data_IF_667049407134
#
_entry.id   IF_667049407134
#
_cell.length_a   1.000
_cell.length_b   1.000
_cell.length_c   1.000
_cell.angle_alpha   90.00
_cell.angle_beta   90.00
_cell.angle_gamma   90.00
#
_symmetry.space_group_name_H-M   'P 1'
#
loop_
_entity.id
_entity.type
_entity.pdbx_description
1 polymer ?
#
# COMPACT_ATOMS: atom_id res chain seq x y z
N UNK A 1 29.07 -20.51 2.85
CA UNK A 1 27.20 -20.53 2.91
C UNK A 1 26.60 -20.29 1.31
N UNK A 2 25.83 -20.56 0.83
CA UNK A 2 25.43 -20.78 -0.56
C UNK A 2 24.33 -20.08 -0.69
N UNK A 3 24.00 -18.58 -0.89
CA UNK A 3 22.71 -17.89 -1.07
C UNK A 3 21.98 -18.52 -1.86
N UNK A 4 20.55 -18.40 -1.68
CA UNK A 4 19.56 -19.05 -2.68
C UNK A 4 19.14 -17.46 -3.05
N UNK A 5 19.02 -17.06 -4.60
CA UNK A 5 18.03 -15.92 -5.26
C UNK A 5 16.65 -16.55 -5.55
N UNK A 6 15.67 -16.09 -5.08
CA UNK A 6 13.96 -16.40 -5.49
C UNK A 6 13.75 -15.30 -6.95
N UNK A 7 13.15 -15.87 -7.63
CA UNK A 7 13.02 -14.54 -8.66
C UNK A 7 11.27 -14.56 -8.11
N UNK A 8 10.70 -12.74 -8.08
CA UNK A 8 9.65 -12.53 -8.04
C UNK A 8 8.56 -11.82 -9.16
N UNK A 9 8.14 -12.61 -9.72
CA UNK A 9 7.75 -11.60 -11.66
C UNK A 9 6.93 -10.52 -11.06
N UNK A 10 6.30 -10.90 -10.03
CA UNK A 10 4.67 -9.70 -10.31
C UNK A 10 5.32 -8.41 -9.50
N UNK A 11 6.65 -8.60 -8.86
CA UNK A 11 7.25 -7.29 -8.10
C UNK A 11 7.37 -6.43 -9.36
N UNK A 12 7.82 -7.20 -10.53
CA UNK A 12 8.53 -6.12 -11.99
C UNK A 12 7.40 -5.57 -12.56
N UNK A 13 6.26 -5.54 -11.81
CA UNK A 13 5.20 -4.62 -12.03
C UNK A 13 5.35 -3.32 -11.35
N UNK A 14 6.29 -3.44 -10.85
CA UNK A 14 6.25 -1.82 -9.94
C UNK A 14 6.94 -0.86 -10.90
N UNK A 15 7.90 -1.53 -11.98
CA UNK A 15 8.65 -0.49 -12.83
C UNK A 15 7.80 0.31 -14.05
N UNK A 16 6.23 -0.24 -13.97
CA UNK A 16 5.52 -0.14 -15.28
C UNK A 16 4.77 1.35 -14.56
N UNK A 17 4.95 1.67 -13.19
CA UNK A 17 4.10 3.02 -12.77
C UNK A 17 5.88 3.56 -12.01
N UNK A 18 6.70 3.69 -12.95
CA UNK A 18 7.88 4.32 -12.15
C UNK A 18 7.86 5.62 -13.53
N UNK A 19 8.06 7.03 -13.00
CA UNK A 19 8.16 8.05 -13.81
C UNK A 19 9.28 9.18 -13.61
N UNK A 20 10.07 9.34 -14.47
CA UNK A 20 11.12 10.25 -13.70
C UNK A 20 11.06 11.20 -15.21
N UNK A 21 11.61 12.63 -14.67
CA UNK A 21 11.95 14.29 -15.13
C UNK A 21 13.13 14.38 -15.52
N UNK A 22 13.22 14.35 -16.94
CA UNK A 22 14.58 14.30 -17.16
C UNK A 22 14.70 15.64 -17.55
N UNK A 23 16.23 15.97 -17.41
CA UNK A 23 16.88 17.39 -18.21
C UNK A 23 16.44 18.44 -17.29
N UNK A 24 15.76 18.68 -16.09
CA UNK A 24 15.34 19.90 -15.37
C UNK A 24 16.88 20.34 -14.88
N UNK A 25 16.73 21.83 -14.54
CA UNK A 25 18.05 22.44 -14.15
C UNK A 25 18.14 22.37 -12.75
N UNK A 26 17.08 22.00 -11.91
CA UNK A 26 16.77 22.23 -10.23
C UNK A 26 17.28 20.49 -10.21
N UNK A 27 17.77 19.82 -10.84
CA UNK A 27 18.01 18.33 -10.42
C UNK A 27 16.77 17.57 -10.76
N UNK A 28 16.68 16.28 -11.49
CA UNK A 28 15.63 15.02 -11.71
C UNK A 28 14.68 14.73 -11.00
N UNK A 29 13.21 14.66 -10.89
CA UNK A 29 12.30 13.85 -10.10
C UNK A 29 11.86 12.77 -10.33
N UNK A 30 11.43 11.86 -9.85
CA UNK A 30 10.98 10.64 -9.78
C UNK A 30 10.33 10.32 -9.05
N UNK A 31 8.76 9.02 -9.38
CA UNK A 31 8.17 8.74 -8.41
C UNK A 31 7.79 7.33 -9.01
N UNK A 32 8.13 6.30 -8.13
CA UNK A 32 8.08 4.70 -8.32
C UNK A 32 7.04 4.43 -7.15
N UNK A 33 6.85 3.24 -7.23
CA UNK A 33 5.98 2.42 -6.56
C UNK A 33 6.61 1.58 -5.06
N UNK A 34 6.30 1.49 -3.97
CA UNK A 34 6.93 0.85 -2.85
C UNK A 34 6.96 -0.29 -3.03
N UNK A 35 7.92 -1.42 -2.17
CA UNK A 35 7.59 -2.49 -2.04
C UNK A 35 8.48 -3.31 -0.48
N UNK A 36 7.13 -3.79 0.18
CA UNK A 36 7.28 -4.31 1.52
C UNK A 36 7.56 -5.11 1.47
N UNK A 37 8.70 -5.72 2.76
CA UNK A 37 8.90 -6.50 2.99
C UNK A 37 9.03 -7.41 4.90
N UNK A 38 8.29 -7.57 5.25
CA UNK A 38 7.54 -7.80 6.23
C UNK A 38 7.59 -8.99 6.74
N UNK A 39 8.17 -9.51 7.80
CA UNK A 39 8.11 -10.66 8.61
C UNK A 39 7.09 -10.04 10.09
N UNK A 40 6.04 -11.04 9.90
CA UNK A 40 4.50 -10.80 10.65
C UNK A 40 4.19 -12.28 10.81
N UNK A 41 3.89 -12.62 12.06
CA UNK A 41 3.89 -14.59 12.32
C UNK A 41 4.42 -15.15 11.72
N UNK A 42 5.23 -16.10 11.90
CA UNK A 42 6.66 -17.02 11.20
C UNK A 42 5.92 -17.30 9.91
N UNK A 43 6.13 -16.13 8.79
CA UNK A 43 5.73 -15.92 7.59
C UNK A 43 6.31 -14.27 6.99
N UNK A 44 6.98 -14.71 6.31
CA UNK A 44 7.58 -13.40 5.63
C UNK A 44 6.69 -12.93 4.24
N UNK A 45 5.98 -11.47 4.37
CA UNK A 45 5.05 -11.06 3.44
C UNK A 45 5.77 -10.33 2.62
N UNK A 46 5.72 -10.45 1.10
CA UNK A 46 6.46 -9.52 0.09
C UNK A 46 5.13 -9.03 -0.75
N UNK A 47 5.04 -7.80 -0.68
CA UNK A 47 3.79 -6.59 -1.19
C UNK A 47 4.24 -5.69 -1.90
N UNK A 48 3.47 -4.73 -2.22
CA UNK A 48 3.75 -3.57 -3.06
C UNK A 48 2.15 -2.87 -3.03
N UNK A 49 2.82 -1.82 -3.27
CA UNK A 49 1.71 -0.45 -3.63
C UNK A 49 0.95 -0.84 -5.17
N UNK A 50 1.62 -1.32 -5.85
CA UNK A 50 1.08 -2.17 -7.19
C UNK A 50 -0.52 -2.45 -6.90
N UNK A 51 -0.82 -3.51 -6.40
CA UNK A 51 -1.80 -4.07 -6.05
C UNK A 51 -2.13 -5.16 -4.68
N UNK A 52 -3.41 -5.67 -4.60
CA UNK A 52 -3.28 -6.79 -3.93
C UNK A 52 -2.96 -8.37 -3.67
N UNK A 53 -2.33 -8.60 -4.99
CA UNK A 53 -1.66 -9.63 -4.30
C UNK A 53 -0.13 -9.74 -3.86
N UNK A 54 0.23 -10.96 -3.11
CA UNK A 54 1.56 -11.04 -2.74
C UNK A 54 2.18 -12.07 -2.92
N UNK A 55 3.25 -11.97 -2.42
CA UNK A 55 4.00 -13.37 -2.09
C UNK A 55 4.57 -13.63 -1.03
N UNK A 56 4.44 -14.93 -0.59
CA UNK A 56 4.53 -15.66 0.97
C UNK A 56 5.54 -16.32 1.23
N UNK A 57 6.49 -16.11 1.67
CA UNK A 57 7.34 -17.08 1.82
C UNK A 57 7.28 -17.81 3.49
N UNK A 58 7.18 -19.12 3.79
CA UNK A 58 7.45 -19.95 4.80
C UNK A 58 8.93 -20.84 4.54
N UNK A 59 9.56 -19.89 6.18
CA UNK A 59 10.68 -20.64 6.29
C UNK A 59 10.78 -21.83 7.03
N UNK A 60 9.70 -21.95 7.23
CA UNK A 60 9.58 -23.88 8.30
C UNK A 60 9.42 -24.65 6.49
N UNK A 61 8.47 -24.28 5.78
CA UNK A 61 8.56 -25.23 5.03
C UNK A 61 9.34 -24.66 3.31
N UNK A 62 10.56 -24.02 4.12
CA UNK A 62 11.31 -23.36 2.52
C UNK A 62 10.68 -23.01 1.22
N UNK A 63 9.65 -22.81 1.14
CA UNK A 63 8.71 -22.29 0.11
C UNK A 63 8.21 -20.92 -0.12
N UNK A 64 7.86 -20.89 -1.43
CA UNK A 64 7.60 -19.42 -1.64
C UNK A 64 5.64 -19.88 -2.50
N UNK A 65 4.83 -19.31 -2.43
CA UNK A 65 3.64 -19.09 -3.50
C UNK A 65 3.70 -17.30 -3.60
N UNK A 66 2.58 -17.70 -4.41
CA UNK A 66 2.25 -16.42 -5.27
C UNK A 66 0.45 -16.15 -4.37
N UNK A 67 -0.14 -15.30 -3.73
CA UNK A 67 -1.44 -15.34 -3.50
C UNK A 67 -2.06 -13.69 -3.67
N UNK A 68 -3.14 -14.20 -4.78
CA UNK A 68 -4.32 -12.98 -4.84
C UNK A 68 -5.63 -13.18 -4.06
N UNK A 69 -5.55 -11.72 -3.29
CA UNK A 69 -7.07 -11.32 -2.67
C UNK A 69 -8.11 -11.42 -3.82
N UNK A 70 -9.38 -11.72 -3.68
CA UNK A 70 -10.84 -11.13 -4.53
C UNK A 70 -11.21 -10.37 -3.48
N UNK A 71 -10.67 -8.71 -3.49
CA UNK A 71 -11.37 -7.78 -3.15
C UNK A 71 -12.81 -7.69 -4.29
N UNK A 72 -13.90 -7.09 -3.48
CA UNK A 72 -14.77 -6.34 -4.47
C UNK A 72 -15.07 -4.98 -3.76
N UNK A 73 -14.02 -4.53 -3.00
CA UNK A 73 -14.90 -3.06 -2.49
C UNK A 73 -13.59 -1.81 -3.20
N UNK A 74 -12.70 -2.65 -3.93
CA UNK A 74 -11.53 -1.70 -4.64
C UNK A 74 -11.04 -2.70 -5.43
N UNK A 75 -10.50 -1.67 -6.35
CA UNK A 75 -9.42 -2.12 -7.42
C UNK A 75 -8.34 -3.21 -7.28
N UNK A 76 -8.24 -4.00 -7.94
CA UNK A 76 -7.16 -4.77 -7.48
C UNK A 76 -5.84 -4.65 -7.93
N UNK A 77 -5.49 -3.81 -8.57
CA UNK A 77 -4.02 -2.85 -8.67
C UNK A 77 -4.67 -1.69 -9.79
N UNK A 78 -3.31 -1.22 -9.87
CA UNK A 78 -3.05 -0.30 -10.91
C UNK A 78 -3.86 -1.04 -12.45
N UNK A 79 -4.03 0.09 -13.10
CA UNK A 79 -4.73 -0.13 -13.84
C UNK A 79 -4.14 1.51 -15.44
N UNK A 80 -3.54 1.59 -15.24
CA UNK A 80 -2.87 3.20 -16.24
C UNK A 80 -1.68 2.57 -16.52
N UNK A 81 -1.63 3.56 -17.98
CA UNK A 81 -0.13 3.55 -19.01
C UNK A 81 0.21 5.37 -18.38
N UNK A 82 1.42 5.16 -18.10
CA UNK A 82 2.00 5.98 -17.87
C UNK A 82 3.76 5.96 -19.07
N UNK A 83 4.18 7.34 -19.32
CA UNK A 83 5.12 7.89 -19.34
C UNK A 83 6.51 7.60 -18.62
N UNK A 84 7.41 6.56 -18.99
CA UNK A 84 8.48 6.96 -18.03
C UNK A 84 9.52 7.31 -17.56
N UNK A 85 9.71 8.54 -18.96
CA UNK A 85 10.28 9.66 -19.18
C UNK A 85 9.83 10.84 -19.32
N UNK A 86 9.80 11.85 -18.90
CA UNK A 86 9.09 13.33 -19.16
C UNK A 86 9.97 14.30 -19.00
N UNK A 87 9.91 15.56 -19.81
CA UNK A 87 10.89 16.67 -20.01
C UNK A 87 10.19 18.02 -19.82
N UNK A 88 9.37 17.93 -18.96
CA UNK A 88 8.87 19.02 -18.18
C UNK A 88 8.01 18.76 -17.25
N UNK A 89 8.33 19.93 -15.69
CA UNK A 89 7.37 19.54 -14.99
C UNK A 89 5.73 19.22 -15.00
N UNK A 90 5.47 20.46 -16.42
CA UNK A 90 3.57 19.96 -16.60
C UNK A 90 3.56 18.32 -17.24
N UNK A 91 4.37 17.64 -18.18
CA UNK A 91 4.24 16.18 -18.15
C UNK A 91 4.58 15.32 -17.38
N UNK A 92 5.36 15.75 -16.08
CA UNK A 92 5.78 14.73 -15.09
C UNK A 92 4.15 15.15 -13.67
N UNK A 93 4.01 15.78 -13.64
CA UNK A 93 2.53 16.14 -12.85
C UNK A 93 1.50 16.01 -13.50
N UNK A 94 1.23 15.97 -14.97
CA UNK A 94 0.48 15.24 -15.72
C UNK A 94 0.22 13.53 -15.60
N UNK A 95 1.29 13.09 -15.15
CA UNK A 95 1.55 11.49 -15.33
C UNK A 95 1.27 11.03 -13.64
N UNK A 96 2.28 12.29 -12.74
CA UNK A 96 1.29 12.28 -10.98
C UNK A 96 -0.07 12.17 -10.92
N UNK A 97 -0.67 12.85 -11.77
CA UNK A 97 -2.30 12.71 -11.69
C UNK A 97 -2.95 10.91 -11.93
N UNK A 98 -2.38 11.03 -13.15
CA UNK A 98 -2.91 9.85 -13.50
C UNK A 98 -2.34 8.82 -12.42
N UNK A 99 -1.54 8.65 -11.65
CA UNK A 99 -0.96 7.88 -10.57
C UNK A 99 -1.36 7.97 -9.38
N UNK A 100 -2.28 8.98 -8.93
CA UNK A 100 -2.72 9.49 -7.81
C UNK A 100 -4.37 9.34 -7.81
N UNK A 101 -4.40 8.91 -8.94
CA UNK A 101 -6.22 8.36 -9.10
C UNK A 101 -6.26 6.96 -9.14
N UNK A 102 -5.24 6.37 -9.25
CA UNK A 102 -4.92 4.42 -9.29
C UNK A 102 -5.38 4.32 -7.70
N UNK A 103 -4.83 3.21 -7.28
CA UNK A 103 -5.10 2.47 -5.71
C UNK A 103 -4.22 2.22 -5.65
N UNK A 104 -3.78 2.54 -3.56
CA UNK A 104 -2.44 1.82 -3.35
C UNK A 104 -2.73 0.95 -2.40
N UNK A 105 -1.87 0.08 -2.55
CA UNK A 105 -2.00 -1.12 -1.18
C UNK A 105 -0.91 -0.79 -0.64
N UNK A 106 -0.83 -1.13 0.88
CA UNK A 106 -0.27 -1.01 2.09
C UNK A 106 0.83 -1.73 2.40
N UNK A 107 1.35 -1.53 3.37
CA UNK A 107 1.87 -2.99 3.96
C UNK A 107 0.80 -3.49 4.91
N UNK A 108 1.14 -4.73 5.66
CA UNK A 108 -0.09 -5.29 6.73
C UNK A 108 0.81 -5.05 8.11
N UNK A 109 -0.45 -5.15 8.76
CA UNK A 109 -0.22 -5.30 10.37
C UNK A 109 -0.90 -6.80 10.56
N UNK A 110 -0.39 -7.33 11.86
CA UNK A 110 -0.96 -8.50 12.97
C UNK A 110 -1.01 -7.86 13.43
N UNK A 111 -2.21 -8.18 14.41
CA UNK A 111 -2.94 -8.32 15.32
C UNK A 111 -3.07 -9.87 16.50
N UNK A 112 -2.32 -9.66 17.37
CA UNK A 112 -2.29 -11.10 18.09
C UNK A 112 -3.28 -11.72 18.84
N UNK A 113 -4.07 -10.77 19.34
CA UNK A 113 -5.51 -11.13 19.82
C UNK A 113 -6.26 -11.56 18.92
N UNK A 114 -6.84 -10.83 18.20
CA UNK A 114 -7.72 -10.97 16.88
C UNK A 114 -7.22 -12.19 15.81
N UNK A 115 -6.05 -12.53 16.27
CA UNK A 115 -4.92 -13.73 15.24
C UNK A 115 -5.28 -13.37 13.74
N UNK A 116 -5.55 -11.69 13.08
CA UNK A 116 -5.92 -11.44 11.72
C UNK A 116 -5.01 -10.83 11.47
N UNK A 117 -4.55 -10.55 9.86
CA UNK A 117 -3.73 -9.31 9.31
C UNK A 117 -5.04 -8.37 8.40
N UNK A 118 -4.10 -7.14 8.58
CA UNK A 118 -5.36 -6.30 8.63
C UNK A 118 -4.03 -5.44 6.99
N UNK A 119 -5.11 -5.27 6.30
CA UNK A 119 -4.49 -4.37 4.73
C UNK A 119 -5.06 -3.15 4.39
N UNK A 120 -4.13 -2.00 4.81
CA UNK A 120 -5.25 -0.69 4.22
C UNK A 120 -4.50 -0.50 2.76
N UNK A 121 -5.60 0.10 2.10
CA UNK A 121 -5.66 0.89 0.74
C UNK A 121 -6.54 2.08 0.54
N UNK A 122 -5.53 3.30 -0.04
CA UNK A 122 -6.17 4.61 -0.58
C UNK A 122 -6.02 4.51 -2.41
N UNK A 123 -7.07 5.58 -2.11
CA UNK A 123 -7.37 5.47 -4.07
C UNK A 123 -7.68 7.04 -4.14
N UNK A 124 -6.36 7.75 -4.78
CA UNK A 124 -6.96 9.42 -4.96
C UNK A 124 -8.44 9.91 -5.93
N UNK A 125 -9.06 10.66 -5.68
CA UNK A 125 -10.12 11.20 -6.22
C UNK A 125 -9.50 11.93 -7.00
N UNK A 126 -10.26 12.25 -8.71
CA UNK A 126 -9.75 12.84 -9.49
C UNK A 126 -9.55 14.49 -8.87
N UNK A 127 -8.63 14.94 -9.51
CA UNK A 127 -8.12 16.59 -9.04
C UNK A 127 -9.26 17.69 -9.97
N UNK A 128 -9.80 18.83 -9.21
CA UNK A 128 -10.61 19.25 -9.79
C UNK A 128 -9.57 20.40 -11.11
N UNK A 129 -8.22 20.84 -9.84
CA UNK A 129 -6.79 21.03 -10.86
C UNK A 129 -6.02 20.90 -10.52
N UNK A 130 -4.82 21.21 -11.02
CA UNK A 130 -3.50 20.64 -9.99
C UNK A 130 -3.18 21.41 -8.44
N UNK A 131 -4.25 22.39 -8.54
CA UNK A 131 -3.85 22.78 -6.91
C UNK A 131 -4.41 22.38 -6.00
N UNK A 132 -5.75 21.80 -6.44
CA UNK A 132 -6.44 21.22 -5.67
C UNK A 132 -6.17 20.53 -4.49
N UNK A 133 -6.79 20.45 -3.20
CA UNK A 133 -6.73 19.45 -2.27
C UNK A 133 -6.91 17.81 -2.79
N UNK A 134 -5.78 16.96 -2.34
CA UNK A 134 -5.85 15.88 -2.77
C UNK A 134 -7.15 14.89 -1.75
N UNK A 135 -7.87 14.55 -2.17
CA UNK A 135 -8.57 13.64 -1.21
C UNK A 135 -8.57 12.35 -1.82
N UNK A 136 -8.74 11.16 -0.86
CA UNK A 136 -8.89 9.80 -0.88
C UNK A 136 -10.10 9.06 -0.05
N UNK A 137 -9.93 7.86 -1.15
CA UNK A 137 -10.83 6.79 -0.52
C UNK A 137 -10.03 6.00 0.34
N UNK A 138 -10.78 5.29 1.45
CA UNK A 138 -9.44 4.71 2.18
C UNK A 138 -10.14 2.99 2.43
N UNK A 139 -9.54 2.40 2.13
CA UNK A 139 -10.27 0.67 2.48
C UNK A 139 -9.48 -0.09 3.37
N UNK A 140 -10.09 -0.71 4.08
CA UNK A 140 -8.69 -1.92 5.16
C UNK A 140 -10.16 -3.23 4.81
N UNK A 141 -9.24 -4.00 4.65
CA UNK A 141 -9.27 -5.28 4.62
C UNK A 141 -8.48 -6.35 6.02
N UNK A 142 -9.43 -7.30 6.16
CA UNK A 142 -8.94 -8.26 7.50
C UNK A 142 -8.80 -9.51 6.70
N UNK A 143 -8.02 -10.61 6.99
CA UNK A 143 -7.43 -11.95 6.79
C UNK A 143 -7.68 -12.53 7.83
N UNK A 144 -8.14 -13.88 7.98
CA UNK A 144 -7.59 -14.75 8.84
C UNK A 144 -6.08 -15.32 9.24
N UNK A 145 -5.27 -15.83 9.50
CA UNK A 145 -4.35 -16.63 9.85
C UNK A 145 -3.59 -17.08 8.73
N UNK A 146 -4.20 -17.67 8.12
CA UNK A 146 -4.06 -18.39 6.74
C UNK A 146 -4.09 -17.50 5.79
N UNK A 147 -4.09 -16.13 5.80
CA UNK A 147 -4.25 -14.69 5.01
C UNK A 147 -5.69 -15.40 4.10
N UNK A 148 -6.53 -15.99 4.46
CA UNK A 148 -7.86 -16.27 3.87
C UNK A 148 -8.91 -14.54 4.09
N UNK A 149 -9.12 -14.04 3.08
CA UNK A 149 -10.16 -12.86 3.40
C UNK A 149 -11.23 -12.87 4.43
N UNK A 150 -11.38 -12.00 5.33
CA UNK A 150 -12.96 -11.89 6.18
C UNK A 150 -13.51 -11.19 6.03
N UNK A 151 -13.18 -9.97 5.49
CA UNK A 151 -14.27 -8.57 5.16
C UNK A 151 -13.39 -7.34 4.62
N UNK A 152 -14.49 -7.09 4.09
CA UNK A 152 -13.46 -5.49 3.40
C UNK A 152 -14.16 -4.53 4.33
N UNK A 153 -13.78 -3.09 4.32
CA UNK A 153 -14.98 -1.60 4.85
C UNK A 153 -13.88 -0.63 4.01
N UNK A 154 -14.84 0.28 3.69
CA UNK A 154 -14.86 1.70 3.21
C UNK A 154 -14.51 2.46 4.48
N UNK A 155 -13.61 2.93 4.57
CA UNK A 155 -13.35 3.86 5.87
C UNK A 155 -14.18 5.56 5.57
N UNK A 156 -14.82 5.66 6.27
CA UNK A 156 -15.68 6.96 6.12
C UNK A 156 -15.41 7.40 7.35
N UNK A 157 -14.73 9.39 7.21
CA UNK A 157 -14.12 10.40 7.73
C UNK A 157 -12.88 10.27 8.28
N UNK A 158 -11.99 9.54 7.56
CA UNK A 158 -11.07 9.52 7.74
C UNK A 158 -10.08 10.32 7.07
N UNK A 159 -9.28 11.52 7.37
CA UNK A 159 -8.68 12.47 6.21
C UNK A 159 -6.98 11.61 5.61
N UNK A 160 -7.07 10.70 6.45
CA UNK A 160 -5.65 9.86 6.33
C UNK A 160 -5.21 8.36 6.72
N UNK A 161 -4.66 7.52 6.47
CA UNK A 161 -4.34 6.44 6.54
C UNK A 161 -3.66 6.35 8.00
N UNK A 162 -4.02 5.59 9.18
CA UNK A 162 -3.30 5.62 10.51
C UNK A 162 -1.93 4.60 10.11
N UNK A 163 -0.88 4.96 9.05
CA UNK A 163 0.20 4.15 8.65
C UNK A 163 1.42 4.20 9.70
N UNK A 164 1.14 4.94 10.59
CA UNK A 164 2.24 4.84 11.86
C UNK A 164 1.64 4.23 13.24
N UNK A 165 1.18 3.10 12.76
CA UNK A 165 0.48 2.71 14.04
C UNK A 165 0.90 0.85 13.89
N UNK A 166 -0.07 0.86 15.15
CA UNK A 166 0.47 -1.22 15.91
C UNK A 166 -1.05 -1.30 16.08
N UNK A 167 -1.51 -2.90 16.01
CA UNK A 167 -2.40 -3.44 17.19
C UNK A 167 -1.98 -4.27 18.56
N UNK A 168 -3.14 -3.35 19.03
CA UNK A 168 -2.73 -3.83 20.51
C UNK A 168 -4.23 -3.99 20.97
N UNK A 169 -4.57 -4.91 21.75
CA UNK A 169 -5.77 -5.33 22.51
C UNK A 169 -6.91 -5.36 21.47
N UNK A 170 -6.67 -6.27 20.32
CA UNK A 170 -7.50 -6.11 19.20
C UNK A 170 -8.07 -4.57 18.83
N UNK A 171 -7.47 -3.62 18.93
CA UNK A 171 -7.57 -2.38 18.54
C UNK A 171 -6.33 -2.06 17.75
N UNK A 172 -6.42 -1.14 16.41
CA UNK A 172 -5.31 -0.25 16.25
C UNK A 172 -5.12 0.92 16.89
N UNK A 173 -4.00 1.10 17.53
CA UNK A 173 -3.37 2.55 17.66
C UNK A 173 -2.63 3.50 16.87
N UNK A 174 -2.52 4.74 16.57
CA UNK A 174 -2.09 5.25 15.44
C UNK A 174 -1.56 6.47 16.00
N UNK A 175 -0.26 7.10 15.78
CA UNK A 175 0.05 8.34 16.38
C UNK A 175 -0.49 9.68 16.03
N UNK A 176 -0.97 10.32 16.52
CA UNK A 176 -1.49 11.80 16.17
C UNK A 176 -0.59 12.62 16.73
N UNK A 177 -0.74 13.88 16.03
CA UNK A 177 -0.15 15.42 17.02
C UNK A 177 -1.50 15.87 16.90
N UNK A 178 -1.67 16.30 18.93
CA UNK A 178 -2.55 17.21 19.15
C UNK A 178 -1.91 17.91 19.76
N UNK A 179 -2.19 19.05 19.41
CA UNK A 179 -1.80 20.30 20.56
C UNK A 179 -0.08 20.30 20.55
N UNK A 180 0.46 20.12 19.52
CA UNK A 180 1.88 19.60 20.02
C UNK A 180 2.44 18.78 20.55
N UNK A 181 1.84 17.83 21.21
CA UNK A 181 1.97 16.76 22.14
C UNK A 181 1.28 15.23 20.98
N UNK A 182 2.40 14.43 21.64
CA UNK A 182 2.01 13.20 20.97
C UNK A 182 0.64 12.67 21.60
N UNK A 183 0.14 11.95 20.36
CA UNK A 183 -1.20 11.78 21.06
C UNK A 183 -1.07 10.32 20.17
N UNK A 184 -2.25 9.58 20.49
CA UNK A 184 -2.38 8.26 19.76
C UNK A 184 -4.46 7.95 19.14
N UNK A 185 -4.61 8.02 18.10
CA UNK A 185 -6.05 7.73 18.03
C UNK A 185 -6.13 6.26 17.78
N UNK A 186 -7.46 5.71 18.61
CA UNK A 186 -7.34 4.28 18.93
C UNK A 186 -8.60 3.89 17.79
N UNK A 187 -8.73 3.02 17.33
CA UNK A 187 -9.74 2.65 16.15
C UNK A 187 -10.24 1.00 16.43
N UNK A 188 -10.94 0.62 16.14
CA UNK A 188 -11.57 -0.56 16.33
C UNK A 188 -12.46 -0.84 15.23
N UNK A 189 -12.30 -1.85 14.44
CA UNK A 189 -12.90 -2.38 13.14
C UNK A 189 -13.99 -3.75 14.40
N UNK A 190 -14.77 -3.42 13.05
CA UNK A 190 -16.05 -4.88 13.30
C UNK A 190 -15.84 -5.42 11.95
N UNK A 191 -15.68 -7.01 12.24
CA UNK A 191 -15.51 -7.55 10.34
C UNK A 191 -16.25 -9.29 10.44
#
# INVERSE_FOLDING_TARGET
ETGRILKIPELEKTFNFFVELKGSADGGGGKGEMVFLQQLNDLVLISSTVGNSIYVYDPNLDSLFFKAFPHELAPLGKNVEIKKEVFSDKEFQAELNKLHTQIDYWDFYWDEQTQRYYRFASKGLPLANIDSPKNFEYFLFAYDRNLTLKGEKKLEGFSELPLSGFFKDGKLWSYVNVDDELGFAVFTFDF
#
